data_IF_972755812113
#
_entry.id   IF_972755812113
#
_cell.length_a   1.000
_cell.length_b   1.000
_cell.length_c   1.000
_cell.angle_alpha   90.00
_cell.angle_beta   90.00
_cell.angle_gamma   90.00
#
_symmetry.space_group_name_H-M   'P 1'
#
loop_
_entity.id
_entity.type
_entity.pdbx_description
1 polymer ?
#
# COMPACT_ATOMS: atom_id res chain seq x y z
N UNK A 1 12.05 27.45 18.45
CA UNK A 1 11.93 26.11 17.94
C UNK A 1 10.76 25.86 18.60
N UNK A 2 9.63 26.01 18.82
CA UNK A 2 8.48 26.04 19.57
C UNK A 2 7.21 25.68 18.36
N UNK A 3 7.15 26.41 17.09
CA UNK A 3 6.08 26.14 15.81
C UNK A 3 5.97 24.81 15.16
N UNK A 4 6.80 24.02 15.83
CA UNK A 4 6.96 22.69 15.01
C UNK A 4 5.73 21.81 15.63
N UNK A 5 4.44 21.47 15.07
CA UNK A 5 4.08 20.16 15.06
C UNK A 5 4.60 19.09 14.97
N UNK A 6 5.92 18.48 14.81
CA UNK A 6 6.74 17.46 14.76
C UNK A 6 8.15 16.99 15.70
N UNK A 7 8.17 16.17 16.23
CA UNK A 7 9.30 15.51 17.29
C UNK A 7 9.75 15.18 16.39
N UNK A 8 11.38 14.85 16.45
CA UNK A 8 12.13 14.17 15.84
C UNK A 8 12.20 13.05 16.73
N UNK A 9 11.86 11.57 15.70
CA UNK A 9 12.85 10.45 16.11
C UNK A 9 13.97 10.20 15.58
N UNK A 10 14.65 9.50 16.90
CA UNK A 10 16.14 8.78 16.26
C UNK A 10 16.61 7.68 15.26
N UNK A 11 17.44 7.57 14.22
CA UNK A 11 17.09 6.34 13.66
C UNK A 11 17.25 5.15 14.34
N UNK A 12 16.86 4.06 13.44
CA UNK A 12 16.58 2.83 14.46
C UNK A 12 17.94 2.09 13.89
N UNK A 13 18.52 2.03 15.41
CA UNK A 13 19.83 1.36 15.87
C UNK A 13 19.97 -0.16 15.41
N UNK A 14 18.54 -0.91 15.30
CA UNK A 14 18.05 -2.07 15.12
C UNK A 14 17.02 -1.99 14.51
N UNK A 15 16.84 -2.49 13.12
CA UNK A 15 15.83 -2.63 12.18
C UNK A 15 14.81 -4.05 12.54
N UNK A 16 14.11 -4.16 13.27
CA UNK A 16 13.33 -5.42 13.80
C UNK A 16 12.18 -5.75 12.04
N UNK A 17 11.69 -4.70 11.73
CA UNK A 17 10.94 -4.76 10.23
C UNK A 17 11.43 -4.07 9.29
N UNK A 18 11.08 -4.92 8.46
CA UNK A 18 11.33 -4.14 6.28
C UNK A 18 10.46 -3.54 6.06
N UNK A 19 9.19 -3.27 6.80
CA UNK A 19 7.90 -2.53 6.38
C UNK A 19 8.18 -1.29 6.40
N UNK A 20 7.75 -0.27 5.51
CA UNK A 20 7.49 0.66 5.19
C UNK A 20 7.00 1.53 6.24
N UNK A 21 7.74 2.74 6.53
CA UNK A 21 7.95 3.61 7.54
C UNK A 21 6.50 4.36 8.06
N UNK A 22 5.75 3.33 8.85
CA UNK A 22 4.37 4.03 10.17
C UNK A 22 4.84 5.33 10.05
N UNK A 23 4.61 6.80 9.72
CA UNK A 23 4.62 7.60 10.60
C UNK A 23 2.84 7.74 11.46
N UNK A 24 3.46 7.51 12.78
CA UNK A 24 1.76 7.74 13.87
C UNK A 24 1.65 9.52 14.03
N UNK A 25 0.46 9.53 14.09
CA UNK A 25 0.15 10.68 14.90
C UNK A 25 -0.50 10.92 16.66
N UNK A 26 0.46 11.31 16.98
CA UNK A 26 -0.10 11.15 18.28
C UNK A 26 -0.64 12.43 19.34
N UNK A 27 -1.80 12.62 19.71
CA UNK A 27 -2.70 13.75 20.35
C UNK A 27 -2.39 14.09 21.18
N UNK A 28 -1.46 15.06 21.84
CA UNK A 28 -1.35 15.45 23.22
C UNK A 28 -1.85 16.93 23.23
N UNK A 29 -2.52 17.04 23.44
CA UNK A 29 -3.48 18.67 23.54
C UNK A 29 -3.49 19.18 21.71
N UNK A 30 -1.94 19.19 21.33
CA UNK A 30 -1.89 19.87 19.71
C UNK A 30 -1.32 18.39 19.18
N UNK A 31 -1.76 18.42 17.88
CA UNK A 31 -1.18 17.19 16.77
C UNK A 31 0.33 17.47 17.07
N UNK A 32 1.10 15.91 17.64
CA UNK A 32 2.43 16.01 17.06
C UNK A 32 2.85 14.56 16.53
N UNK A 33 3.45 15.35 15.37
CA UNK A 33 4.18 14.21 14.72
C UNK A 33 5.14 13.79 14.56
N UNK A 34 5.63 12.62 15.29
CA UNK A 34 6.79 11.70 14.80
C UNK A 34 7.26 11.16 13.99
N UNK A 35 8.68 11.79 13.49
CA UNK A 35 8.70 12.10 12.03
C UNK A 35 10.58 12.10 12.13
N UNK A 36 11.36 10.90 11.16
CA UNK A 36 12.88 11.61 11.09
C UNK A 36 13.50 12.67 10.52
N UNK A 37 14.37 12.89 11.01
CA UNK A 37 14.97 14.00 10.12
C UNK A 37 14.96 14.23 8.98
N UNK A 38 15.74 13.50 8.12
CA UNK A 38 15.99 13.14 6.78
C UNK A 38 14.45 13.46 5.96
N UNK A 39 13.37 12.81 6.73
CA UNK A 39 11.73 12.54 6.13
C UNK A 39 11.51 14.01 6.33
N UNK A 40 11.71 15.00 8.02
CA UNK A 40 10.78 15.98 7.45
C UNK A 40 11.92 17.19 6.63
N UNK A 41 13.22 16.84 6.21
CA UNK A 41 13.91 18.12 5.28
C UNK A 41 12.90 17.62 3.90
N UNK A 42 12.65 16.17 3.58
CA UNK A 42 12.29 16.27 2.25
C UNK A 42 11.12 16.41 2.23
N UNK A 43 10.25 16.24 3.49
CA UNK A 43 8.85 17.02 3.76
C UNK A 43 8.87 18.26 3.38
N UNK A 44 10.04 19.06 4.13
CA UNK A 44 9.69 20.40 3.63
C UNK A 44 10.34 21.15 2.59
N UNK A 45 11.46 20.30 1.65
CA UNK A 45 11.65 20.77 0.51
C UNK A 45 10.60 21.01 -0.21
N UNK A 46 9.75 19.43 -0.62
CA UNK A 46 8.89 19.53 -1.06
C UNK A 46 7.32 20.38 -0.61
N UNK A 47 7.13 20.36 0.20
CA UNK A 47 6.20 21.72 0.84
C UNK A 47 6.34 22.82 0.07
N UNK A 48 7.54 23.50 0.32
CA UNK A 48 8.20 24.59 -0.34
C UNK A 48 7.75 24.83 -1.64
N UNK A 49 8.76 23.97 -2.44
CA UNK A 49 7.93 23.72 -4.10
C UNK A 49 6.50 23.46 -4.32
N UNK A 50 5.53 22.81 -3.66
CA UNK A 50 4.39 23.16 -3.62
C UNK A 50 3.82 23.92 -3.42
N UNK A 51 4.21 25.19 -2.53
CA UNK A 51 3.73 26.39 -1.50
C UNK A 51 2.43 25.76 -1.15
N UNK A 52 2.64 24.81 0.04
CA UNK A 52 1.54 23.75 1.02
C UNK A 52 2.33 24.26 2.44
N UNK A 53 1.59 24.30 3.26
CA UNK A 53 1.96 24.01 4.18
C UNK A 53 2.70 22.57 4.57
N UNK A 54 3.56 22.33 5.20
CA UNK A 54 4.21 21.00 5.40
C UNK A 54 3.12 19.81 5.99
N UNK A 55 2.15 20.38 7.16
CA UNK A 55 0.97 19.58 7.48
C UNK A 55 0.09 19.31 6.87
N UNK A 56 0.05 19.78 5.85
CA UNK A 56 -1.12 19.18 5.17
C UNK A 56 -0.47 18.36 4.01
N UNK A 57 0.80 18.56 3.56
CA UNK A 57 1.69 17.45 2.66
C UNK A 57 2.20 16.31 3.51
N UNK A 58 2.39 16.07 4.91
CA UNK A 58 2.08 15.13 5.65
C UNK A 58 1.19 14.18 5.62
N UNK A 59 -0.05 15.28 5.91
CA UNK A 59 -1.45 14.30 5.98
C UNK A 59 -2.05 13.34 4.42
N UNK A 60 -1.37 14.08 3.50
CA UNK A 60 -1.05 13.53 2.19
C UNK A 60 -0.45 11.88 1.87
N UNK A 61 0.56 12.13 2.27
CA UNK A 61 1.75 11.11 2.78
C UNK A 61 1.48 10.01 3.54
N UNK A 62 0.85 10.20 5.09
CA UNK A 62 -0.32 9.37 5.05
C UNK A 62 -1.52 8.57 4.75
N UNK A 63 -1.61 9.77 4.06
CA UNK A 63 -3.36 8.87 2.66
C UNK A 63 -2.57 7.77 1.93
N UNK A 64 -1.71 8.60 1.30
CA UNK A 64 -0.87 7.48 0.33
C UNK A 64 -0.21 6.12 0.93
N UNK A 65 0.39 6.15 2.20
CA UNK A 65 0.62 5.00 2.50
C UNK A 65 -0.20 3.97 3.17
N UNK A 66 -1.95 4.28 3.56
CA UNK A 66 -2.73 3.78 4.13
C UNK A 66 -3.49 3.01 2.63
N UNK A 67 -3.58 3.67 1.72
CA UNK A 67 -3.70 3.70 0.12
C UNK A 67 -2.89 1.95 -0.18
N UNK A 68 -1.77 2.55 -0.63
CA UNK A 68 -0.66 1.55 -0.64
C UNK A 68 -0.82 0.37 0.07
N UNK A 69 -0.93 0.15 1.59
CA UNK A 69 -1.27 -1.12 2.47
C UNK A 69 -2.10 -1.77 1.91
N UNK A 70 -3.44 -0.89 1.80
CA UNK A 70 -4.77 -1.55 1.15
C UNK A 70 -4.53 -2.00 -0.07
N UNK A 71 -3.56 -1.85 -1.38
CA UNK A 71 -2.91 -2.47 -2.68
C UNK A 71 -2.83 -3.59 -2.10
N UNK A 72 -1.71 -3.37 -1.63
CA UNK A 72 -1.02 -4.96 -0.99
C UNK A 72 -1.96 -6.03 -0.78
N UNK A 73 -2.44 -5.59 0.48
CA UNK A 73 -3.88 -6.76 0.98
C UNK A 73 -4.55 -6.75 -0.20
N UNK A 74 -4.95 -6.33 -1.13
CA UNK A 74 -5.82 -7.07 -2.04
C UNK A 74 -4.90 -7.60 -3.28
N UNK A 75 -3.52 -7.17 -3.36
CA UNK A 75 -2.49 -7.80 -4.58
C UNK A 75 -2.57 -9.45 -3.78
N UNK A 76 -2.51 -9.36 -2.27
CA UNK A 76 -2.36 -10.70 -1.81
C UNK A 76 -3.07 -11.44 -1.45
N UNK A 77 -4.81 -10.51 -1.32
CA UNK A 77 -6.29 -11.78 -1.96
C UNK A 77 -6.08 -12.22 -2.79
N UNK A 78 -5.80 -11.61 -4.05
CA UNK A 78 -5.93 -11.86 -5.27
C UNK A 78 -4.94 -12.77 -5.74
N UNK A 79 -4.22 -13.08 -5.44
CA UNK A 79 -3.39 -14.03 -5.62
C UNK A 79 -3.18 -15.54 -4.69
N UNK A 80 -3.99 -15.36 -3.85
CA UNK A 80 -4.21 -16.31 -3.14
C UNK A 80 -5.97 -16.74 -3.53
N UNK A 81 -6.74 -15.95 -3.57
CA UNK A 81 -8.11 -16.79 -4.57
C UNK A 81 -7.91 -17.47 -5.47
N UNK A 82 -7.84 -18.34 -4.87
CA UNK A 82 -8.65 -19.52 -5.89
C UNK A 82 -10.32 -19.43 -6.34
N UNK A 83 -10.36 -18.83 -7.72
CA UNK A 83 -11.66 -18.60 -8.07
C UNK A 83 -12.67 -19.82 -8.15
N UNK A 84 -14.03 -19.80 -7.25
CA UNK A 84 -15.24 -20.60 -7.05
C UNK A 84 -15.46 -21.08 -8.43
N UNK A 85 -15.45 -22.27 -9.04
CA UNK A 85 -15.74 -22.34 -10.30
C UNK A 85 -17.36 -21.70 -10.70
N UNK A 86 -17.81 -21.66 -9.71
CA UNK A 86 -19.56 -20.86 -9.81
C UNK A 86 -19.52 -19.55 -10.08
N UNK A 87 -18.44 -18.90 -9.23
CA UNK A 87 -18.49 -17.32 -9.58
C UNK A 87 -17.73 -16.92 -10.77
N UNK A 88 -17.45 -17.60 -11.80
CA UNK A 88 -16.78 -17.09 -13.12
C UNK A 88 -17.28 -16.45 -13.65
N UNK A 89 -17.05 -15.70 -14.61
CA UNK A 89 -17.88 -14.68 -15.22
C UNK A 89 -18.08 -15.31 -16.57
N UNK A 90 -18.95 -14.69 -17.40
CA UNK A 90 -19.56 -15.37 -18.40
C UNK A 90 -18.21 -15.42 -19.81
N UNK A 91 -17.55 -14.25 -19.43
CA UNK A 91 -16.12 -14.81 -20.93
C UNK A 91 -15.24 -15.96 -20.22
N UNK A 92 -15.16 -15.90 -19.11
CA UNK A 92 -14.64 -17.24 -17.96
C UNK A 92 -14.93 -18.57 -18.24
N UNK A 93 -16.42 -18.09 -18.31
CA UNK A 93 -17.28 -20.05 -18.63
C UNK A 93 -17.09 -20.40 -20.04
N UNK A 94 -16.60 -19.42 -21.05
CA UNK A 94 -16.19 -20.21 -22.62
C UNK A 94 -15.54 -20.57 -22.89
N UNK A 95 -14.13 -20.52 -22.13
CA UNK A 95 -12.35 -21.00 -22.21
C UNK A 95 -12.98 -22.47 -21.91
N UNK A 96 -13.42 -22.94 -20.79
CA UNK A 96 -13.54 -24.15 -20.48
C UNK A 96 -14.43 -24.95 -21.53
N UNK A 97 -15.09 -24.71 -22.57
CA UNK A 97 -15.83 -25.61 -23.20
C UNK A 97 -15.16 -25.72 -24.33
N UNK A 98 -14.08 -25.03 -24.89
CA UNK A 98 -13.36 -25.44 -25.71
C UNK A 98 -11.94 -26.39 -25.69
N UNK A 99 -12.10 -26.94 -24.32
CA UNK A 99 -10.52 -28.07 -23.97
C UNK A 99 -11.53 -29.11 -23.47
N UNK A 100 -12.75 -29.48 -23.49
CA UNK A 100 -13.55 -30.34 -23.52
C UNK A 100 -14.13 -31.40 -24.52
N UNK A 101 -13.71 -30.51 -26.00
CA UNK A 101 -14.52 -31.09 -26.63
C UNK A 101 -13.38 -31.77 -28.28
N UNK A 102 -12.14 -31.50 -28.14
CA UNK A 102 -11.39 -32.39 -28.74
C UNK A 102 -10.16 -33.65 -27.98
N UNK A 103 -10.99 -34.73 -28.02
CA UNK A 103 -10.12 -36.19 -28.53
C UNK A 103 -10.42 -37.34 -28.04
N UNK A 104 -11.23 -38.03 -29.21
CA UNK A 104 -11.31 -39.25 -29.37
C UNK A 104 -10.69 -40.12 -30.27
N UNK A 105 -9.41 -40.15 -29.73
CA UNK A 105 -8.72 -41.11 -31.10
C UNK A 105 -8.68 -42.50 -30.38
N UNK A 106 -9.61 -43.52 -30.23
CA UNK A 106 -9.13 -44.70 -30.26
C UNK A 106 -9.21 -45.02 -31.61
N UNK A 107 -7.32 -44.94 -31.96
CA UNK A 107 -7.26 -46.13 -32.90
C UNK A 107 -6.71 -47.78 -32.09
N UNK A 108 -7.78 -48.48 -32.54
CA UNK A 108 -7.15 -49.92 -32.42
C UNK A 108 -6.89 -50.57 -33.85
N UNK A 109 -6.59 -51.18 -34.18
CA UNK A 109 -5.90 -52.06 -35.41
C UNK A 109 -5.11 -53.19 -34.76
#
# INVERSE_FOLDING_TARGET
MEENIFCYIQPRVKVQRKDYLHYSRKRKDMFIYAVHADYHVLLQACAKVAQVKVGILHIDVLNLEKRLQRLEERIDSSLHHEPDRNDLCDFCKDETWRNAEDDPTDLNS
#
